data_IF_187318058873
#
_entry.id   IF_187318058873
#
_cell.length_a   1.000
_cell.length_b   1.000
_cell.length_c   1.000
_cell.angle_alpha   90.00
_cell.angle_beta   90.00
_cell.angle_gamma   90.00
#
_symmetry.space_group_name_H-M   'P 1'
#
loop_
_entity.id
_entity.type
_entity.pdbx_description
1 polymer ?
#
# COMPACT_ATOMS: atom_id res chain seq x y z
N UNK A 1 -2.11 15.12 13.64
CA UNK A 1 -1.97 16.42 14.27
C UNK A 1 -2.28 17.25 13.13
N UNK A 2 -1.32 18.44 13.19
CA UNK A 2 -1.32 19.40 11.99
C UNK A 2 -2.43 19.76 11.32
N UNK A 3 -3.51 19.09 10.90
CA UNK A 3 -5.09 19.69 10.48
C UNK A 3 -4.84 19.28 8.62
N UNK A 4 -5.69 19.88 8.04
CA UNK A 4 -5.91 19.46 6.34
C UNK A 4 -4.94 20.19 5.67
N UNK A 5 -4.06 21.18 6.34
CA UNK A 5 -3.16 21.99 5.69
C UNK A 5 -1.44 21.64 5.71
N UNK A 6 -1.57 20.22 6.75
CA UNK A 6 -0.37 20.13 6.31
C UNK A 6 -0.52 18.23 6.29
N UNK A 7 -1.74 17.89 5.67
CA UNK A 7 -1.89 15.95 5.52
C UNK A 7 -2.12 16.29 4.42
N UNK A 8 -1.24 15.96 3.20
CA UNK A 8 -1.45 15.19 1.77
C UNK A 8 -2.14 14.43 1.55
N UNK A 9 -3.25 14.65 0.70
CA UNK A 9 -4.58 13.81 -0.04
C UNK A 9 -4.56 13.54 -0.99
N UNK A 10 -4.68 14.36 -1.97
CA UNK A 10 -4.37 14.96 -3.61
C UNK A 10 -2.63 14.70 -3.64
N UNK A 11 -1.90 15.10 -3.36
CA UNK A 11 -0.32 15.14 -4.01
C UNK A 11 0.51 13.76 -3.63
N UNK A 12 -0.22 12.54 -3.42
CA UNK A 12 0.49 11.86 -3.93
C UNK A 12 0.25 11.05 -5.39
N UNK A 13 -0.95 11.26 -5.88
CA UNK A 13 -1.79 11.03 -6.74
C UNK A 13 -1.01 11.70 -7.80
N UNK A 14 -1.14 13.07 -7.55
CA UNK A 14 -0.95 14.60 -8.74
C UNK A 14 0.95 13.66 -9.10
N UNK A 15 1.87 13.34 -8.24
CA UNK A 15 3.15 13.21 -8.00
C UNK A 15 3.05 11.57 -8.69
N UNK A 16 2.43 10.96 -8.59
CA UNK A 16 2.46 10.01 -9.76
C UNK A 16 2.16 10.27 -11.04
N UNK A 17 0.99 11.40 -11.26
CA UNK A 17 0.66 11.28 -12.60
C UNK A 17 1.93 12.28 -13.70
N UNK A 18 3.20 12.67 -12.89
CA UNK A 18 4.46 13.38 -13.31
C UNK A 18 5.17 12.14 -14.05
N UNK A 19 5.43 12.94 -15.70
CA UNK A 19 6.15 11.79 -16.44
C UNK A 19 7.15 10.99 -15.87
N UNK A 20 8.04 10.06 -15.75
CA UNK A 20 9.26 9.83 -14.74
C UNK A 20 9.82 10.39 -13.56
N UNK A 21 8.56 10.69 -12.82
CA UNK A 21 8.79 10.97 -11.08
C UNK A 21 8.40 9.37 -11.03
N UNK A 22 9.57 9.33 -10.11
CA UNK A 22 9.34 7.77 -8.85
C UNK A 22 8.59 8.72 -7.66
N UNK A 23 7.55 8.15 -7.26
CA UNK A 23 7.10 8.61 -5.55
C UNK A 23 7.17 7.17 -4.95
N UNK A 24 8.50 7.12 -3.97
CA UNK A 24 8.34 5.78 -3.17
C UNK A 24 7.68 6.40 -1.48
N UNK A 25 6.94 5.22 -1.52
CA UNK A 25 5.91 5.20 -0.29
C UNK A 25 7.04 4.43 0.79
N UNK A 26 8.27 4.12 1.66
CA UNK A 26 8.01 2.87 2.35
C UNK A 26 7.30 2.64 3.70
N UNK A 27 6.90 1.60 4.04
CA UNK A 27 6.57 1.29 5.17
C UNK A 27 6.87 1.05 6.20
N UNK A 28 8.65 0.71 6.46
CA UNK A 28 9.20 0.39 7.61
C UNK A 28 11.01 0.78 7.21
N UNK A 29 11.48 0.77 8.24
CA UNK A 29 13.09 0.75 7.88
C UNK A 29 13.67 0.24 6.81
N UNK A 30 13.58 -0.99 6.59
CA UNK A 30 13.98 -1.83 5.66
C UNK A 30 13.83 -1.62 4.04
N UNK A 31 12.46 -0.85 4.28
CA UNK A 31 12.01 -0.31 2.84
C UNK A 31 12.73 1.47 2.38
N UNK A 32 12.46 1.92 3.54
CA UNK A 32 13.23 3.01 3.61
C UNK A 32 14.53 3.72 2.79
N UNK A 33 15.46 2.29 3.59
CA UNK A 33 16.74 1.93 2.98
C UNK A 33 16.75 1.77 2.11
N UNK A 34 15.97 1.07 1.30
CA UNK A 34 15.88 0.76 -0.17
C UNK A 34 15.63 1.72 -0.57
N UNK A 35 14.39 2.51 -0.09
CA UNK A 35 13.73 3.74 -1.24
C UNK A 35 14.63 5.27 -1.22
N UNK A 36 15.73 5.18 -0.58
CA UNK A 36 16.85 6.29 -0.39
C UNK A 36 17.80 5.57 -1.31
N UNK A 37 18.12 3.90 -1.33
CA UNK A 37 19.16 3.37 -2.27
C UNK A 37 18.66 3.59 -3.52
N UNK A 38 17.46 3.55 -3.90
CA UNK A 38 17.36 3.58 -5.38
C UNK A 38 17.12 5.29 -5.81
N UNK A 39 16.33 5.99 -4.50
CA UNK A 39 16.67 7.91 -5.08
C UNK A 39 18.09 7.86 -5.52
N UNK A 40 19.10 7.65 -4.60
CA UNK A 40 20.19 8.18 -5.08
C UNK A 40 21.23 7.78 -6.32
N UNK A 41 20.49 5.80 -6.53
CA UNK A 41 20.82 5.60 -7.77
C UNK A 41 20.25 6.04 -8.87
N UNK A 42 19.04 6.97 -9.25
CA UNK A 42 18.35 6.98 -9.72
C UNK A 42 18.92 8.56 -10.44
N UNK A 43 20.10 8.15 -11.89
CA UNK A 43 19.99 8.98 -12.61
C UNK A 43 19.25 10.00 -13.49
N UNK A 44 18.42 9.15 -13.84
CA UNK A 44 16.90 10.09 -15.00
C UNK A 44 16.40 10.00 -14.42
N UNK A 45 15.45 9.93 -13.04
CA UNK A 45 14.35 9.91 -12.74
C UNK A 45 14.38 10.58 -11.68
N UNK A 46 14.01 11.94 -11.43
CA UNK A 46 13.44 12.63 -10.45
C UNK A 46 12.82 11.51 -9.31
N UNK A 47 13.14 11.67 -7.67
CA UNK A 47 12.25 10.64 -6.38
C UNK A 47 11.94 11.23 -5.33
N UNK A 48 10.33 11.59 -5.16
CA UNK A 48 10.02 11.88 -3.79
C UNK A 48 9.34 10.66 -2.99
N UNK A 49 10.20 10.85 -2.14
CA UNK A 49 10.44 10.20 -0.59
C UNK A 49 9.04 10.37 0.41
N UNK A 50 7.89 9.87 0.03
CA UNK A 50 6.45 9.89 1.45
C UNK A 50 6.84 9.13 2.13
N UNK A 51 7.04 9.65 2.98
CA UNK A 51 7.81 9.33 4.85
C UNK A 51 6.19 9.43 5.90
N UNK A 52 6.24 8.58 6.80
CA UNK A 52 5.14 9.26 7.50
C UNK A 52 5.57 9.94 9.06
N UNK A 53 5.12 10.31 9.81
CA UNK A 53 5.57 10.68 10.93
C UNK A 53 5.70 10.04 11.82
N UNK A 54 4.72 9.12 12.43
CA UNK A 54 4.44 8.28 13.08
C UNK A 54 5.23 7.10 13.02
N UNK A 55 5.92 6.24 14.46
CA UNK A 55 6.65 5.10 14.23
C UNK A 55 5.77 4.30 13.61
N UNK A 56 6.84 3.21 12.85
CA UNK A 56 6.05 2.04 12.13
C UNK A 56 7.58 1.20 12.94
N UNK A 57 6.73 -0.08 12.49
CA UNK A 57 7.43 -1.11 13.27
C UNK A 57 8.45 -1.95 12.22
N UNK A 58 9.39 -2.38 11.83
CA UNK A 58 10.23 -3.40 10.65
C UNK A 58 9.66 -4.87 11.05
N UNK A 59 9.13 -5.08 9.40
CA UNK A 59 7.84 -6.50 9.24
C UNK A 59 9.17 -7.25 8.74
N UNK A 60 8.51 -8.69 9.15
CA UNK A 60 10.35 -9.40 8.95
C UNK A 60 9.41 -10.06 7.52
N UNK A 61 8.99 -9.98 6.53
CA UNK A 61 8.82 -9.33 5.15
C UNK A 61 9.27 -8.70 4.43
N UNK A 62 9.53 -7.36 4.87
CA UNK A 62 10.37 -6.73 4.23
C UNK A 62 11.54 -6.42 3.48
N UNK A 63 11.60 -6.22 2.06
CA UNK A 63 12.84 -6.81 1.06
C UNK A 63 13.23 -5.89 0.33
N UNK A 64 14.49 -5.76 0.74
CA UNK A 64 15.41 -4.58 0.00
C UNK A 64 15.10 -4.92 -1.39
N UNK A 65 15.15 -5.92 -2.11
CA UNK A 65 15.07 -6.50 -3.76
C UNK A 65 13.54 -5.85 -3.83
N UNK A 66 12.56 -6.36 -3.02
CA UNK A 66 11.42 -5.94 -3.29
C UNK A 66 10.95 -4.86 -3.90
N UNK A 67 11.69 -3.85 -2.42
CA UNK A 67 11.08 -1.99 -3.40
C UNK A 67 11.96 -2.19 -4.22
N UNK A 68 12.78 -2.45 -4.98
CA UNK A 68 13.54 -2.49 -6.17
C UNK A 68 12.89 -2.74 -7.04
N UNK A 69 11.71 -3.51 -7.02
CA UNK A 69 10.85 -4.03 -8.28
C UNK A 69 9.37 -3.16 -8.10
N UNK A 70 9.45 -1.81 -7.05
CA UNK A 70 8.33 -1.46 -6.81
C UNK A 70 7.16 -1.87 -6.24
N UNK A 71 6.61 -2.84 -6.21
CA UNK A 71 5.80 -3.74 -5.41
C UNK A 71 6.39 -5.41 -5.26
N UNK A 72 6.55 -5.68 -4.38
CA UNK A 72 6.32 -6.91 -3.75
C UNK A 72 5.30 -7.76 -2.87
N UNK A 73 5.16 -9.35 -2.52
CA UNK A 73 4.94 -10.29 -1.71
C UNK A 73 5.40 -9.97 -0.23
N UNK A 74 5.19 -8.93 0.80
CA UNK A 74 5.35 -9.03 1.95
C UNK A 74 4.60 -10.42 3.48
N UNK A 75 3.33 -10.93 2.77
CA UNK A 75 2.77 -11.20 3.47
C UNK A 75 1.87 -12.62 2.53
N UNK A 76 2.48 -13.96 2.58
CA UNK A 76 2.55 -14.88 1.41
C UNK A 76 0.56 -15.31 1.97
N UNK A 77 -0.06 -15.97 1.46
CA UNK A 77 -0.63 -17.01 1.62
C UNK A 77 -0.71 -18.29 1.99
N UNK A 78 -1.04 -18.99 2.99
CA UNK A 78 -1.02 -20.40 3.34
C UNK A 78 -1.16 -21.29 2.35
N UNK A 79 -2.38 -21.52 1.76
CA UNK A 79 -3.07 -22.35 1.38
C UNK A 79 -3.37 -21.68 -0.20
N UNK A 80 -4.73 -21.04 -0.42
CA UNK A 80 -5.32 -20.86 -1.99
C UNK A 80 -5.76 -19.04 -1.28
N UNK A 81 -5.24 -18.21 -2.30
CA UNK A 81 -5.47 -17.05 -1.96
C UNK A 81 -6.81 -16.59 -2.12
N UNK A 82 -7.60 -16.22 -1.62
CA UNK A 82 -9.13 -15.75 -1.31
C UNK A 82 -9.30 -14.28 -1.78
N UNK A 83 -7.85 -13.41 -1.19
CA UNK A 83 -8.18 -11.94 -1.72
C UNK A 83 -6.45 -11.27 -1.86
N UNK A 84 -6.81 -10.42 -2.23
CA UNK A 84 -4.82 -9.53 -2.22
C UNK A 84 -5.58 -8.24 -1.74
N UNK A 85 -4.40 -8.10 -0.43
CA UNK A 85 -4.72 -6.62 0.24
C UNK A 85 -3.42 -5.90 -0.28
N UNK A 86 -3.27 -4.88 -1.24
CA UNK A 86 -2.25 -3.98 -1.56
C UNK A 86 -2.32 -2.77 -0.64
N UNK A 87 -0.55 -2.30 -0.30
CA UNK A 87 -0.69 -1.58 0.93
C UNK A 87 0.80 -0.80 0.57
N UNK A 88 0.79 0.50 0.96
CA UNK A 88 1.64 1.40 0.74
C UNK A 88 2.21 1.93 2.47
N UNK A 89 3.38 2.06 2.33
CA UNK A 89 3.61 3.15 3.58
C UNK A 89 3.12 2.47 4.90
N UNK A 90 2.52 2.99 5.85
CA UNK A 90 2.39 2.89 7.12
C UNK A 90 0.96 1.72 7.30
N UNK A 91 0.33 2.28 5.92
CA UNK A 91 -0.64 0.91 5.82
C UNK A 91 -0.24 -0.08 5.65
N UNK A 92 1.03 -0.94 5.19
CA UNK A 92 1.18 -2.18 5.25
C UNK A 92 1.48 -3.38 6.31
N UNK A 93 1.64 -2.19 7.57
CA UNK A 93 1.40 -2.71 8.82
C UNK A 93 0.36 -2.93 9.22
N UNK A 94 -0.75 -2.13 8.98
CA UNK A 94 -2.18 -2.69 9.31
C UNK A 94 -3.02 -3.55 8.04
N UNK A 95 -2.66 -3.62 7.06
CA UNK A 95 -3.02 -4.99 6.17
C UNK A 95 -2.49 -6.34 6.43
N UNK A 96 -0.94 -6.35 7.28
CA UNK A 96 -0.52 -7.45 7.84
C UNK A 96 -0.98 -8.09 9.30
N UNK A 97 -1.35 -6.99 9.91
CA UNK A 97 -2.26 -6.88 11.22
C UNK A 97 -3.42 -7.62 10.80
N UNK A 98 -4.07 -6.76 9.78
CA UNK A 98 -6.00 -7.80 9.08
C UNK A 98 -5.20 -8.88 8.75
N UNK A 99 -4.49 -9.36 8.24
CA UNK A 99 -4.19 -10.69 7.03
C UNK A 99 -4.22 -11.99 8.76
N UNK A 100 -3.98 -11.27 9.42
CA UNK A 100 -3.42 -12.09 10.71
C UNK A 100 -4.92 -12.69 11.30
N UNK A 101 -5.96 -11.45 11.36
CA UNK A 101 -7.20 -11.68 12.15
C UNK A 101 -8.26 -12.10 10.71
N UNK A 102 -7.72 -12.25 9.57
CA UNK A 102 -8.30 -13.06 8.36
C UNK A 102 -8.38 -14.58 8.60
N UNK A 103 -7.14 -14.57 8.78
CA UNK A 103 -6.81 -16.40 8.75
C UNK A 103 -7.31 -16.56 9.87
N UNK A 104 -7.40 -16.17 11.23
CA UNK A 104 -8.56 -16.59 12.41
C UNK A 104 -9.68 -17.27 11.87
N UNK A 105 -10.30 -16.54 10.83
CA UNK A 105 -11.30 -17.01 10.09
C UNK A 105 -11.69 -17.30 8.90
N UNK A 106 -10.89 -18.65 8.62
CA UNK A 106 -10.64 -18.96 7.45
C UNK A 106 -10.43 -18.26 6.22
N UNK A 107 -10.16 -16.84 5.63
CA UNK A 107 -9.71 -16.02 5.27
C UNK A 107 -8.49 -16.04 4.56
N UNK A 108 -8.02 -16.78 3.79
CA UNK A 108 -6.05 -16.67 3.24
C UNK A 108 -5.92 -15.40 2.69
N UNK A 109 -5.39 -14.52 2.72
CA UNK A 109 -4.81 -13.61 1.93
C UNK A 109 -3.63 -13.30 1.72
N UNK A 110 -3.24 -13.07 0.19
CA UNK A 110 -1.63 -12.33 0.18
C UNK A 110 -1.83 -10.63 0.65
N UNK A 111 -0.60 -10.33 1.11
CA UNK A 111 -0.25 -8.57 1.79
C UNK A 111 0.62 -8.51 0.59
N UNK A 112 0.21 -7.33 -0.40
CA UNK A 112 1.45 -7.11 -1.23
C UNK A 112 1.64 -5.40 -0.54
N UNK A 113 3.30 -5.37 -0.46
CA UNK A 113 3.82 -3.85 -0.03
C UNK A 113 4.21 -3.17 -1.83
N UNK A 114 3.57 -2.00 -2.02
CA UNK A 114 3.23 -1.28 -3.25
C UNK A 114 4.08 0.02 -2.93
N UNK A 115 5.33 0.15 -2.68
CA UNK A 115 6.09 1.41 -2.40
C UNK A 115 6.01 1.95 -3.72
N UNK A 116 6.35 1.79 -4.73
CA UNK A 116 7.00 2.66 -6.03
C UNK A 116 5.54 2.30 -7.05
N UNK A 117 4.19 2.13 -7.10
CA UNK A 117 3.75 2.17 -8.48
C UNK A 117 4.45 2.25 -9.80
N UNK A 118 5.27 3.21 -9.90
CA UNK A 118 5.87 3.36 -11.39
C UNK A 118 6.63 2.35 -12.08
N UNK A 119 7.59 1.77 -10.57
CA UNK A 119 8.57 1.17 -10.64
C UNK A 119 7.52 -0.41 -11.08
N UNK A 120 6.82 -0.72 -10.44
CA UNK A 120 5.78 -1.62 -10.44
C UNK A 120 5.43 -1.91 -12.02
N UNK A 121 5.16 -0.93 -12.42
CA UNK A 121 4.17 -0.48 -13.84
C UNK A 121 5.42 -1.29 -15.23
N UNK A 122 6.38 -0.65 -14.62
CA UNK A 122 7.72 -1.26 -15.93
C UNK A 122 7.95 -2.52 -15.20
N UNK A 123 7.88 -3.31 -14.61
CA UNK A 123 8.41 -4.63 -14.16
C UNK A 123 7.53 -5.48 -15.73
N UNK A 124 8.01 -6.70 -15.67
CA UNK A 124 7.50 -7.70 -17.11
C UNK A 124 6.40 -8.23 -16.56
N UNK A 125 5.82 -8.38 -17.74
CA UNK A 125 4.42 -9.38 -17.14
C UNK A 125 4.13 -10.81 -16.26
N UNK A 126 5.96 -11.30 -16.78
CA UNK A 126 6.05 -12.30 -15.58
C UNK A 126 5.69 -12.02 -13.99
N UNK A 127 6.42 -10.79 -13.64
CA UNK A 127 6.67 -10.76 -12.15
C UNK A 127 5.54 -10.08 -11.57
N UNK A 128 4.94 -9.04 -12.72
CA UNK A 128 3.43 -8.48 -12.19
C UNK A 128 2.26 -9.90 -12.00
N UNK A 129 2.38 -10.89 -12.39
CA UNK A 129 1.59 -11.84 -12.55
C UNK A 129 1.99 -12.83 -11.31
N UNK A 130 3.26 -13.03 -11.09
CA UNK A 130 3.83 -13.52 -9.29
C UNK A 130 3.03 -12.16 -8.56
N UNK A 131 3.45 -11.10 -8.63
CA UNK A 131 3.03 -10.57 -7.08
C UNK A 131 1.16 -10.01 -7.52
N UNK A 132 0.13 -9.81 -8.89
CA UNK A 132 -0.98 -9.51 -8.51
C UNK A 132 -1.48 -10.70 -10.13
N UNK A 133 -1.65 -11.88 -9.41
CA UNK A 133 -2.38 -12.76 -10.65
C UNK A 133 -3.78 -12.61 -10.76
N UNK A 134 -3.65 -12.57 -12.38
CA UNK A 134 -5.06 -11.93 -13.17
C UNK A 134 -6.44 -12.92 -12.66
N UNK A 135 -5.73 -14.20 -11.97
CA UNK A 135 -7.31 -14.96 -11.53
C UNK A 135 -7.72 -14.17 -10.05
N UNK A 136 -6.87 -13.76 -9.61
CA UNK A 136 -7.11 -13.28 -8.41
C UNK A 136 -7.80 -11.90 -8.29
N UNK A 137 -9.17 -11.61 -8.63
CA UNK A 137 -9.44 -10.52 -8.55
C UNK A 137 -10.26 -9.99 -7.50
N UNK A 138 -10.52 -10.28 -6.76
CA UNK A 138 -10.70 -9.80 -5.35
C UNK A 138 -9.60 -9.45 -4.53
N UNK A 139 -9.18 -7.50 -4.55
CA UNK A 139 -8.62 -6.84 -4.28
C UNK A 139 -9.15 -5.54 -3.46
N UNK A 140 -7.96 -5.42 -2.56
CA UNK A 140 -8.55 -4.44 -1.90
C UNK A 140 -7.18 -3.67 -1.88
N UNK A 141 -7.11 -2.24 -1.97
CA UNK A 141 -6.35 -1.04 -1.67
C UNK A 141 -6.42 -0.30 -0.21
N UNK A 142 -5.34 -0.24 0.35
CA UNK A 142 -5.34 0.41 1.37
C UNK A 142 -4.33 2.05 1.74
N UNK A 143 -4.30 2.82 1.46
CA UNK A 143 -3.51 4.03 1.45
C UNK A 143 -4.30 5.21 2.03
N UNK A 144 -4.07 5.96 2.65
CA UNK A 144 -4.19 6.93 3.12
C UNK A 144 -3.67 8.17 2.59
N UNK A 145 -4.70 8.06 1.32
CA UNK A 145 -4.33 9.12 0.07
C UNK A 145 -5.46 9.17 -0.54
N UNK A 146 -5.52 9.84 -1.67
CA UNK A 146 -6.59 9.71 -3.09
C UNK A 146 -6.80 8.96 -2.88
N UNK A 147 -8.17 8.10 -3.52
CA UNK A 147 -8.42 6.69 -4.52
C UNK A 147 -8.07 6.84 -5.37
N UNK A 148 -7.34 8.01 -6.43
CA UNK A 148 -6.99 8.11 -7.50
C UNK A 148 -5.73 7.51 -8.32
N UNK A 149 -6.21 6.27 -8.93
CA UNK A 149 -5.04 5.35 -9.95
C UNK A 149 -5.05 4.57 -9.13
N UNK A 150 -5.59 3.73 -8.01
CA UNK A 150 -6.22 2.70 -7.20
C UNK A 150 -6.25 1.56 -7.78
N UNK A 151 -7.70 2.28 -8.78
CA UNK A 151 -8.62 0.99 -9.61
C UNK A 151 -7.74 0.60 -10.62
N UNK A 152 -6.99 0.90 -10.90
CA UNK A 152 -5.55 0.66 -12.08
C UNK A 152 -5.48 -1.52 -11.46
N UNK A 153 -5.20 -1.26 -10.15
CA UNK A 153 -5.06 -2.74 -9.58
C UNK A 153 -5.61 -3.54 -9.01
N UNK A 154 -6.69 -2.86 -8.76
CA UNK A 154 -7.69 -3.69 -7.92
C UNK A 154 -8.84 -4.22 -8.80
N UNK A 155 -8.68 -3.40 -9.78
CA UNK A 155 -10.18 -3.69 -10.95
C UNK A 155 -11.28 -2.87 -10.75
N UNK A 156 -12.14 -3.38 -11.57
CA UNK A 156 -13.78 -3.04 -11.07
C UNK A 156 -14.05 -3.75 -10.14
N UNK A 157 -13.86 -4.93 -9.83
CA UNK A 157 -14.01 -5.91 -8.14
C UNK A 157 -13.82 -5.42 -7.47
N UNK A 158 -12.27 -4.73 -7.18
CA UNK A 158 -11.85 -4.12 -6.01
C UNK A 158 -12.44 -3.19 -5.89
N UNK A 159 -12.06 -3.46 -3.94
CA UNK A 159 -12.35 -1.99 -3.03
C UNK A 159 -11.02 -1.08 -3.08
N UNK A 160 -11.11 0.08 -2.99
CA UNK A 160 -10.08 0.84 -2.71
C UNK A 160 -10.67 1.87 -1.03
N UNK A 161 -9.78 1.92 -0.04
CA UNK A 161 -9.59 2.14 0.84
C UNK A 161 -8.62 3.52 1.13
N UNK A 162 -9.43 4.48 0.64
CA UNK A 162 -8.82 5.78 0.50
C UNK A 162 -8.91 6.83 0.91
N UNK A 163 -8.40 8.05 1.52
CA UNK A 163 -9.38 9.44 2.03
C UNK A 163 -9.35 10.00 0.82
N UNK A 164 -10.63 10.47 0.42
CA UNK A 164 -11.15 11.83 -0.88
C UNK A 164 -11.74 12.70 0.06
N UNK A 165 -11.23 13.39 1.46
CA UNK A 165 -11.58 14.39 1.56
C UNK A 165 -10.31 15.09 2.55
N UNK A 166 -10.75 16.48 2.75
CA UNK A 166 -9.45 16.74 3.56
C UNK A 166 -9.24 16.17 5.04
N UNK A 167 -8.02 16.61 5.47
CA UNK A 167 -7.18 15.69 6.72
C UNK A 167 -7.94 16.50 7.71
N UNK A 168 -7.93 16.49 9.33
CA UNK A 168 -8.87 16.21 10.10
C UNK A 168 -7.55 16.78 11.28
N UNK A 169 -8.06 17.90 12.22
CA UNK A 169 -6.88 17.96 13.78
C UNK A 169 -7.32 17.18 14.65
N UNK A 170 -6.56 16.65 14.90
CA UNK A 170 -6.76 15.85 16.22
C UNK A 170 -5.28 14.88 16.58
N UNK A 171 -5.58 14.27 17.79
CA UNK A 171 -4.34 13.44 17.94
C UNK A 171 -4.22 12.36 16.79
N UNK A 172 -3.47 11.65 16.05
CA UNK A 172 -3.16 10.56 14.80
C UNK A 172 -3.81 9.85 14.90
N UNK A 173 -3.86 9.02 15.74
CA UNK A 173 -5.03 7.73 16.17
C UNK A 173 -6.20 8.03 16.10
N UNK A 174 -6.88 9.28 17.06
CA UNK A 174 -8.21 9.27 16.60
C UNK A 174 -8.51 10.09 15.38
N UNK A 175 -7.32 10.69 14.50
CA UNK A 175 -7.82 11.12 12.94
C UNK A 175 -7.74 9.88 12.07
N UNK A 176 -6.75 9.12 12.05
CA UNK A 176 -6.50 7.52 11.61
C UNK A 176 -7.82 7.02 11.82
N UNK A 177 -8.36 6.36 13.03
CA UNK A 177 -9.52 6.03 13.13
C UNK A 177 -11.22 6.19 12.42
N UNK A 178 -11.19 8.08 12.66
CA UNK A 178 -12.37 8.47 12.46
C UNK A 178 -12.25 8.28 10.59
N UNK A 179 -11.24 7.90 9.55
CA UNK A 179 -10.77 7.56 8.52
C UNK A 179 -11.54 6.00 8.32
N UNK A 180 -11.70 5.88 9.18
CA UNK A 180 -11.93 3.85 9.25
C UNK A 180 -10.80 3.12 8.70
N UNK A 181 -9.37 3.70 9.08
CA UNK A 181 -7.78 2.91 9.01
C UNK A 181 -8.10 1.79 10.27
N UNK A 182 -8.59 1.12 10.26
CA UNK A 182 -8.76 0.30 11.30
C UNK A 182 -8.85 -1.39 10.94
N UNK A 183 -7.52 -2.06 12.23
CA UNK A 183 -7.73 -3.49 11.24
C UNK A 183 -9.15 -4.35 10.53
N UNK A 184 -10.25 -3.71 11.87
CA UNK A 184 -11.53 -4.58 11.05
C UNK A 184 -12.22 -3.65 10.42
N UNK A 185 -11.68 -2.20 9.88
CA UNK A 185 -12.40 -2.11 8.54
C UNK A 185 -11.99 -2.60 7.20
N UNK A 186 -10.89 -3.20 7.23
CA UNK A 186 -9.95 -3.96 6.49
C UNK A 186 -10.65 -4.90 6.30
N UNK A 187 -10.68 -5.94 7.73
CA UNK A 187 -10.99 -7.45 7.28
C UNK A 187 -12.44 -7.16 6.98
N UNK A 188 -13.64 -6.32 7.34
CA UNK A 188 -14.97 -6.17 6.89
C UNK A 188 -14.85 -5.77 5.44
N UNK A 189 -13.98 -5.10 4.98
CA UNK A 189 -13.86 -4.77 3.66
C UNK A 189 -13.10 -5.69 2.48
N UNK A 190 -12.42 -6.93 3.05
CA UNK A 190 -11.98 -8.59 2.80
C UNK A 190 -12.91 -9.44 2.48
N UNK A 191 -14.14 -9.48 3.75
CA UNK A 191 -15.06 -10.54 3.67
C UNK A 191 -15.93 -9.96 2.83
N UNK A 192 -16.35 -8.34 2.42
CA UNK A 192 -17.33 -8.07 1.51
C UNK A 192 -17.13 -8.60 0.14
N UNK A 193 -15.62 -8.72 -0.09
CA UNK A 193 -15.01 -9.07 -1.45
C UNK A 193 -15.25 -10.87 -1.51
N UNK A 194 -15.28 -11.41 -0.47
CA UNK A 194 -15.01 -12.77 -1.16
C UNK A 194 -16.39 -13.73 -0.82
N UNK A 195 -17.28 -12.78 -0.22
CA UNK A 195 -18.75 -13.09 -0.27
C UNK A 195 -19.31 -12.68 -1.46
#
# INVERSE_FOLDING_TARGET
EDGPTHQPIEQFAMLRSIPNMHVIRPGDAVEMAAAWKLAIESKENPTALILTRQNVETMAGSSVEGVSKGAYIIGKEEKQCDAIIIASGSEVNLAMNAKTELLKKGIDVRVVSMPCQEIFDQQDKAYKQSVLPNDVRKRLSVEMASSFGWHKYVGLDGIVMSIDEFGRSAPANQVIESFGFTVDKVVENVEKLVK
#
